data_IF_520473837947
#
_entry.id   IF_520473837947
#
_cell.length_a   1.000
_cell.length_b   1.000
_cell.length_c   1.000
_cell.angle_alpha   90.00
_cell.angle_beta   90.00
_cell.angle_gamma   90.00
#
_symmetry.space_group_name_H-M   'P 1'
#
loop_
_entity.id
_entity.type
_entity.pdbx_description
1 polymer ?
#
# COMPACT_ATOMS: atom_id res chain seq x y z
N UNK A 1 40.91 -1.59 0.86
CA UNK A 1 39.96 -2.29 0.43
C UNK A 1 38.96 -2.07 0.87
N UNK A 2 37.83 -1.32 0.08
CA UNK A 2 36.40 -0.66 0.94
C UNK A 2 35.50 -2.19 0.83
N UNK A 3 35.67 -2.42 2.09
CA UNK A 3 34.75 -4.18 2.33
C UNK A 3 33.14 -3.41 2.36
N UNK A 4 32.91 -2.80 1.24
CA UNK A 4 31.92 -2.31 1.21
C UNK A 4 30.52 -4.02 0.40
N UNK A 5 30.11 -4.61 1.52
CA UNK A 5 28.77 -5.62 1.47
C UNK A 5 27.75 -4.78 0.36
N UNK A 6 27.95 -5.46 -0.84
CA UNK A 6 26.82 -4.71 -1.66
C UNK A 6 25.38 -5.59 -1.12
N UNK A 7 25.45 -6.49 -0.64
CA UNK A 7 24.55 -7.15 -0.15
C UNK A 7 23.99 -6.12 1.12
N UNK A 8 24.80 -5.88 2.11
CA UNK A 8 24.66 -5.15 3.53
C UNK A 8 23.65 -3.54 2.79
N UNK A 9 24.38 -3.00 1.68
CA UNK A 9 23.39 -1.66 0.78
C UNK A 9 22.55 -1.67 0.50
N UNK A 10 21.95 -3.11 -0.03
CA UNK A 10 21.24 -3.50 -0.64
C UNK A 10 19.84 -3.60 0.30
N UNK A 11 20.10 -4.35 1.35
CA UNK A 11 19.33 -4.62 2.41
C UNK A 11 18.71 -3.67 3.09
N UNK A 12 19.87 -2.69 3.66
CA UNK A 12 19.01 -1.54 4.05
C UNK A 12 18.29 -0.77 3.55
N UNK A 13 18.58 -0.07 2.31
CA UNK A 13 17.85 0.24 0.86
C UNK A 13 15.90 -0.35 1.24
N UNK A 14 16.22 -1.77 0.82
CA UNK A 14 14.98 -2.40 0.78
C UNK A 14 14.26 -2.54 1.97
N UNK A 15 14.54 -2.31 3.40
CA UNK A 15 14.30 -1.92 4.63
C UNK A 15 13.18 -1.06 4.37
N UNK A 16 13.98 0.37 3.71
CA UNK A 16 13.25 1.50 4.44
C UNK A 16 12.29 1.16 3.36
N UNK A 17 12.38 0.77 1.71
CA UNK A 17 11.12 0.85 0.94
C UNK A 17 10.28 0.11 1.76
N UNK A 18 10.29 -1.10 1.54
CA UNK A 18 9.38 -1.98 2.35
C UNK A 18 8.87 -1.22 3.89
N UNK A 19 9.45 -0.81 4.93
CA UNK A 19 8.87 -0.09 5.94
C UNK A 19 7.85 1.20 5.10
N UNK A 20 8.56 1.79 4.26
CA UNK A 20 7.11 2.92 3.83
C UNK A 20 6.12 2.63 2.78
N UNK A 21 6.08 1.03 1.98
CA UNK A 21 5.29 -0.03 1.48
C UNK A 21 4.21 0.12 2.74
N UNK A 22 4.37 -0.31 3.55
CA UNK A 22 3.81 -0.65 4.08
C UNK A 22 3.13 0.48 5.03
N UNK A 23 3.52 1.15 5.24
CA UNK A 23 2.78 2.59 5.62
C UNK A 23 1.85 2.68 4.97
N UNK A 24 1.83 3.13 3.43
CA UNK A 24 1.20 3.63 2.46
C UNK A 24 -0.25 2.27 2.27
N UNK A 25 0.12 0.81 2.37
CA UNK A 25 -1.13 0.12 2.81
C UNK A 25 -2.16 0.12 4.00
N UNK A 26 -1.30 0.75 4.74
CA UNK A 26 -2.10 0.38 6.34
C UNK A 26 -3.01 2.17 6.47
N UNK A 27 -2.48 2.84 5.05
CA UNK A 27 -3.52 4.14 5.14
C UNK A 27 -4.30 3.90 4.05
N UNK A 28 -4.19 3.04 3.17
CA UNK A 28 -5.28 3.09 2.09
C UNK A 28 -6.18 1.63 2.39
N UNK A 29 -5.61 0.69 3.16
CA UNK A 29 -6.33 0.14 3.83
C UNK A 29 -7.81 0.37 4.59
N UNK A 30 -6.87 1.19 5.38
CA UNK A 30 -8.17 2.38 6.40
C UNK A 30 -9.00 2.98 5.18
N UNK A 31 -8.66 3.84 4.65
CA UNK A 31 -9.33 4.65 3.33
C UNK A 31 -10.67 3.53 2.98
N UNK A 32 -9.89 2.61 2.38
CA UNK A 32 -11.03 1.27 2.25
C UNK A 32 -12.21 0.81 3.29
N UNK A 33 -11.87 0.53 4.11
CA UNK A 33 -12.74 0.49 5.45
C UNK A 33 -13.53 1.43 6.15
N UNK A 34 -13.13 2.28 5.81
CA UNK A 34 -14.19 3.68 5.92
C UNK A 34 -15.12 4.37 4.90
N UNK A 35 -14.04 3.61 3.86
CA UNK A 35 -15.79 3.61 2.32
C UNK A 35 -16.40 2.83 2.57
N UNK A 36 -16.02 1.63 2.92
CA UNK A 36 -17.64 0.38 2.69
C UNK A 36 -18.57 1.03 4.40
N UNK A 37 -17.52 1.15 5.17
CA UNK A 37 -18.81 2.03 6.46
C UNK A 37 -19.74 2.68 6.19
N UNK A 38 -19.43 3.65 5.07
CA UNK A 38 -20.26 4.76 4.89
C UNK A 38 -20.94 4.86 3.57
N UNK A 39 -20.52 4.11 2.68
CA UNK A 39 -21.23 4.17 1.18
C UNK A 39 -21.63 2.67 0.97
N UNK A 40 -21.56 1.80 1.86
CA UNK A 40 -21.50 -0.08 2.00
C UNK A 40 -20.57 -0.41 0.95
N UNK A 41 -20.24 -1.60 0.60
CA UNK A 41 -19.44 -2.77 0.06
C UNK A 41 -20.14 -2.35 -1.76
N UNK A 42 -20.57 -2.19 -1.85
CA UNK A 42 -20.94 -1.94 -4.04
C UNK A 42 -19.64 -1.11 -4.62
N UNK A 43 -19.19 -1.17 -5.52
CA UNK A 43 -18.13 -0.40 -6.32
C UNK A 43 -19.26 0.81 -6.85
N UNK A 44 -19.86 0.06 -7.83
CA UNK A 44 -21.02 0.49 -8.53
C UNK A 44 -21.75 2.24 -7.46
N UNK A 45 -22.17 1.53 -6.01
CA UNK A 45 -23.26 2.40 -5.73
C UNK A 45 -21.73 3.42 -4.54
N UNK A 46 -20.65 3.30 -5.02
CA UNK A 46 -19.86 3.53 -3.99
C UNK A 46 -18.49 4.61 -4.49
N UNK A 47 -18.48 5.78 -4.82
CA UNK A 47 -17.51 6.36 -5.74
C UNK A 47 -16.28 6.14 -4.86
N UNK A 48 -16.54 6.44 -3.56
CA UNK A 48 -14.85 6.42 -2.67
C UNK A 48 -14.11 5.35 -2.73
N UNK A 49 -15.24 4.33 -2.53
CA UNK A 49 -14.69 2.83 -2.30
C UNK A 49 -13.70 2.47 -3.91
N UNK A 50 -14.52 2.80 -4.92
CA UNK A 50 -13.96 2.90 -6.42
C UNK A 50 -12.63 3.73 -5.95
N UNK A 51 -12.51 4.51 -5.81
CA UNK A 51 -11.26 5.50 -5.80
C UNK A 51 -10.30 4.87 -4.72
N UNK A 52 -10.54 4.65 -3.63
CA UNK A 52 -9.53 3.40 -2.53
C UNK A 52 -9.47 2.77 -3.47
N UNK A 53 -9.93 1.75 -3.90
CA UNK A 53 -9.25 0.15 -4.36
C UNK A 53 -8.35 0.67 -5.61
N UNK A 54 -8.65 2.07 -6.92
CA UNK A 54 -7.84 2.36 -7.59
C UNK A 54 -6.47 2.97 -7.35
N UNK A 55 -6.61 3.58 -5.93
CA UNK A 55 -5.15 3.79 -5.25
C UNK A 55 -4.30 2.23 -4.74
N UNK A 56 -5.21 1.68 -4.16
CA UNK A 56 -4.68 0.37 -3.84
C UNK A 56 -4.18 -0.57 -5.35
N UNK A 57 -4.63 -0.41 -6.41
CA UNK A 57 -3.83 -0.91 -7.87
C UNK A 57 -2.39 -0.50 -7.99
N UNK A 58 -2.48 1.04 -8.17
CA UNK A 58 -1.13 1.82 -8.51
C UNK A 58 -0.36 1.59 -7.61
N UNK A 59 -0.34 1.18 -6.05
CA UNK A 59 0.85 1.35 -5.25
C UNK A 59 1.05 -0.79 -5.09
N UNK A 60 0.39 -1.46 -6.18
CA UNK A 60 0.52 -2.80 -6.33
C UNK A 60 -0.14 -3.57 -5.04
N UNK A 61 -0.55 -3.33 -4.02
CA UNK A 61 -1.47 -3.80 -2.88
C UNK A 61 -2.00 -4.76 -3.54
N UNK A 62 -2.08 -6.32 -2.88
CA UNK A 62 -2.49 -7.47 -3.36
C UNK A 62 -4.32 -7.30 -3.08
N UNK A 63 -4.88 -8.52 -4.04
CA UNK A 63 -5.84 -8.27 -3.95
C UNK A 63 -6.83 -9.68 -3.48
N UNK A 64 -6.03 -10.51 -2.66
CA UNK A 64 -6.39 -11.33 -2.42
C UNK A 64 -7.12 -11.44 -0.39
#
# INVERSE_FOLDING_TARGET
MSGHSKWSTIKRQKGVADARRGQVFTKIAREIIVAVRQGGPSLEANYQLRLAIEKARDNNMPSD
#
